data_IF_439799715966
#
_entry.id   IF_439799715966
#
_cell.length_a   1.000
_cell.length_b   1.000
_cell.length_c   1.000
_cell.angle_alpha   90.00
_cell.angle_beta   90.00
_cell.angle_gamma   90.00
#
_symmetry.space_group_name_H-M   'P 1'
#
loop_
_entity.id
_entity.type
_entity.pdbx_description
1 polymer ?
#
# COMPACT_ATOMS: atom_id res chain seq x y z
N UNK A 1 16.74 -15.91 2.95
CA UNK A 1 15.97 -15.46 3.46
C UNK A 1 16.28 -14.04 4.25
N UNK A 2 15.45 -12.96 4.04
CA UNK A 2 15.62 -11.87 4.82
C UNK A 2 15.51 -12.21 6.27
N UNK A 3 16.73 -11.37 7.19
CA UNK A 3 16.17 -11.19 8.63
C UNK A 3 15.31 -9.75 8.44
N UNK A 4 15.50 -9.54 9.80
CA UNK A 4 14.19 -8.44 9.95
C UNK A 4 14.95 -7.27 10.07
N UNK A 5 16.92 -7.49 10.18
CA UNK A 5 17.61 -6.43 9.85
C UNK A 5 18.15 -5.78 8.24
N UNK A 6 18.12 -7.31 7.62
CA UNK A 6 18.33 -6.77 6.20
C UNK A 6 16.86 -6.52 5.70
N UNK A 7 15.58 -6.76 6.43
CA UNK A 7 14.07 -5.92 5.72
C UNK A 7 14.18 -4.28 6.46
N UNK A 8 15.04 -3.96 7.47
CA UNK A 8 14.66 -2.84 7.56
C UNK A 8 15.50 -1.69 6.65
N UNK A 9 17.07 -1.81 6.19
CA UNK A 9 17.66 -1.66 5.48
C UNK A 9 17.49 -1.61 4.42
N UNK A 10 16.56 -2.48 3.83
CA UNK A 10 16.10 -2.85 2.30
C UNK A 10 14.79 -1.73 2.11
N UNK A 11 14.16 -1.44 2.99
CA UNK A 11 12.73 -0.82 3.40
C UNK A 11 13.36 0.85 3.30
N UNK A 12 14.67 1.46 3.74
CA UNK A 12 14.95 2.60 3.68
C UNK A 12 15.94 2.93 2.17
N UNK A 13 16.25 1.59 1.97
CA UNK A 13 17.16 1.89 0.68
C UNK A 13 16.42 2.27 -0.56
N UNK A 14 15.15 2.06 -0.31
CA UNK A 14 13.82 1.85 -1.48
C UNK A 14 13.57 3.12 -1.54
N UNK A 15 13.38 3.35 -0.40
CA UNK A 15 12.23 4.70 0.14
C UNK A 15 10.52 3.91 0.51
N UNK A 16 10.83 2.81 0.59
CA UNK A 16 9.70 2.31 0.45
C UNK A 16 8.43 2.26 1.55
N UNK A 17 8.45 2.81 2.35
CA UNK A 17 7.35 3.83 3.22
C UNK A 17 6.57 4.91 2.38
N UNK A 18 7.97 5.95 2.07
CA UNK A 18 7.72 6.91 1.45
C UNK A 18 6.34 6.66 -0.08
N UNK A 19 7.37 5.90 -0.48
CA UNK A 19 6.45 5.33 -1.75
C UNK A 19 4.85 5.41 -1.48
N UNK A 20 4.71 3.90 -0.54
CA UNK A 20 3.50 3.76 -0.43
C UNK A 20 2.63 4.77 0.31
N UNK A 21 2.66 6.14 0.75
CA UNK A 21 2.66 7.10 1.28
C UNK A 21 2.02 7.53 -0.45
N UNK A 22 3.45 8.05 -1.04
CA UNK A 22 2.61 8.45 -2.10
C UNK A 22 1.89 7.83 -3.00
N UNK A 23 1.74 6.80 -3.23
CA UNK A 23 1.08 5.97 -4.27
C UNK A 23 -0.39 5.54 -3.83
N UNK A 24 -0.35 5.54 -2.21
CA UNK A 24 -1.86 5.74 -1.71
C UNK A 24 -2.35 7.10 -1.97
N UNK A 25 -1.79 8.44 -2.49
CA UNK A 25 -2.38 9.64 -2.05
C UNK A 25 -3.23 9.36 -3.82
N UNK A 26 -1.91 9.04 -4.55
CA UNK A 26 -2.50 9.04 -6.70
C UNK A 26 -3.60 8.05 -6.47
N UNK A 27 -3.65 7.11 -6.02
CA UNK A 27 -5.04 6.42 -5.71
C UNK A 27 -5.68 6.81 -5.27
N UNK A 28 -6.25 7.42 -4.27
CA UNK A 28 -7.22 7.67 -3.48
C UNK A 28 -7.77 8.75 -4.54
N UNK A 29 -6.93 10.08 -4.93
CA UNK A 29 -7.41 10.45 -6.42
C UNK A 29 -8.14 10.23 -7.32
N UNK A 30 -7.14 9.07 -8.11
CA UNK A 30 -7.83 8.14 -9.28
C UNK A 30 -8.84 7.43 -8.76
N UNK A 31 -9.01 6.67 -7.87
CA UNK A 31 -10.76 6.46 -7.40
C UNK A 31 -11.53 7.42 -7.11
N UNK A 32 -11.33 8.90 -6.76
CA UNK A 32 -12.46 10.06 -6.88
C UNK A 32 -12.88 10.18 -7.94
N UNK A 33 -12.40 10.23 -8.91
CA UNK A 33 -12.27 10.56 -10.55
C UNK A 33 -12.72 8.79 -11.32
N UNK A 34 -12.62 8.00 -10.92
CA UNK A 34 -13.22 7.35 -11.71
C UNK A 34 -14.66 6.75 -11.15
N UNK A 35 -14.39 6.97 -10.38
CA UNK A 35 -15.81 6.29 -9.57
C UNK A 35 -15.96 7.46 -8.27
N UNK A 36 -16.73 8.56 -8.44
CA UNK A 36 -17.20 9.45 -7.46
C UNK A 36 -18.38 9.12 -6.89
N UNK A 37 -19.64 8.52 -7.59
CA UNK A 37 -20.37 7.83 -6.61
C UNK A 37 -19.93 6.94 -5.24
N UNK A 38 -19.14 5.97 -5.87
CA UNK A 38 -19.01 4.74 -4.41
C UNK A 38 -17.56 5.73 -3.60
N UNK A 39 -17.11 6.55 -3.97
CA UNK A 39 -16.37 7.89 -3.69
C UNK A 39 -17.16 8.13 -2.18
N UNK A 40 -17.94 9.05 -2.58
CA UNK A 40 -18.58 9.52 -1.65
C UNK A 40 -19.74 9.01 -0.79
N UNK A 41 -19.74 7.74 -0.71
CA UNK A 41 -20.29 6.85 -0.06
C UNK A 41 -19.60 5.91 0.96
N UNK A 42 -18.21 6.12 0.74
CA UNK A 42 -16.98 5.84 2.09
C UNK A 42 -16.12 7.07 2.38
N UNK A 43 -16.30 7.77 1.87
CA UNK A 43 -15.67 9.67 1.88
C UNK A 43 -16.45 10.28 2.07
N UNK A 44 -17.91 10.44 2.60
CA UNK A 44 -18.71 11.43 2.70
C UNK A 44 -18.21 13.26 3.14
N UNK A 45 -18.08 13.94 2.24
CA UNK A 45 -17.93 15.82 2.48
C UNK A 45 -16.37 15.26 2.83
N UNK A 46 -15.42 14.73 2.14
CA UNK A 46 -14.20 14.54 2.46
C UNK A 46 -13.01 15.19 3.16
N UNK A 47 -13.04 15.07 3.94
CA UNK A 47 -11.90 16.18 4.68
C UNK A 47 -10.36 14.69 4.69
N UNK A 48 -9.36 15.68 4.34
CA UNK A 48 -7.93 14.82 4.46
C UNK A 48 -7.17 14.53 5.85
N UNK A 49 -7.94 15.95 6.99
CA UNK A 49 -7.48 15.35 8.19
C UNK A 49 -8.16 14.29 8.72
N UNK A 50 -9.24 14.06 8.27
CA UNK A 50 -10.19 12.60 9.13
C UNK A 50 -9.70 11.70 8.27
N UNK A 51 -8.88 10.84 7.48
CA UNK A 51 -8.06 10.04 6.49
C UNK A 51 -6.80 9.75 7.66
N UNK A 52 -6.81 8.45 8.01
CA UNK A 52 -5.68 7.89 8.62
C UNK A 52 -4.91 6.76 7.60
N UNK A 53 -3.85 6.95 7.44
CA UNK A 53 -3.14 6.34 6.78
C UNK A 53 -1.32 5.87 7.81
N UNK A 54 -1.17 4.45 8.05
CA UNK A 54 0.17 4.19 8.44
C UNK A 54 0.60 2.72 7.96
N UNK A 55 1.89 2.64 7.62
CA UNK A 55 1.90 1.33 7.34
C UNK A 55 2.28 0.25 8.92
N UNK A 56 1.32 -0.54 8.61
CA UNK A 56 1.03 -1.69 9.89
C UNK A 56 1.88 -2.73 9.73
N UNK A 57 2.03 -3.10 8.43
CA UNK A 57 3.01 -4.43 8.42
C UNK A 57 3.80 -4.26 6.71
N UNK A 58 4.95 -5.46 6.81
CA UNK A 58 6.22 -6.01 5.63
C UNK A 58 5.74 -7.58 5.23
N UNK A 59 5.26 -7.88 4.50
CA UNK A 59 5.25 -9.17 4.35
C UNK A 59 6.22 -8.87 2.79
N UNK A 60 7.27 -10.58 2.73
CA UNK A 60 7.65 -10.85 1.98
C UNK A 60 7.61 -12.44 1.27
N UNK A 61 6.89 -12.25 0.14
CA UNK A 61 6.44 -13.40 -0.54
C UNK A 61 7.35 -13.93 -1.70
N UNK A 62 7.24 -15.13 -1.61
CA UNK A 62 8.18 -15.70 -2.34
C UNK A 62 6.97 -16.79 -3.21
N UNK A 63 6.69 -16.52 -4.53
CA UNK A 63 5.55 -16.60 -5.59
C UNK A 63 6.63 -17.63 -6.73
N UNK A 64 5.48 -18.50 -7.49
CA UNK A 64 5.99 -19.38 -8.93
C UNK A 64 6.71 -20.40 -8.37
N UNK A 65 6.35 -20.90 -7.59
CA UNK A 65 7.42 -22.13 -7.02
C UNK A 65 7.34 -23.00 -8.11
N UNK A 66 8.56 -24.25 -8.10
CA UNK A 66 10.11 -24.13 -8.47
C UNK A 66 10.84 -22.98 -8.54
N UNK A 67 10.48 -21.79 -9.99
CA UNK A 67 11.17 -20.83 -10.26
C UNK A 67 11.67 -19.62 -9.65
N UNK A 68 10.64 -19.09 -8.89
CA UNK A 68 10.61 -18.24 -7.23
C UNK A 68 10.86 -17.11 -8.03
N UNK A 69 10.15 -16.74 -9.39
CA UNK A 69 10.69 -15.72 -10.38
C UNK A 69 9.85 -14.07 -9.99
N UNK A 70 8.82 -14.07 -9.46
CA UNK A 70 7.50 -13.50 -8.87
C UNK A 70 7.69 -13.03 -7.78
N UNK A 71 8.95 -12.45 -6.78
CA UNK A 71 9.24 -12.44 -5.07
C UNK A 71 9.14 -10.78 -4.78
N UNK A 72 8.39 -10.46 -4.02
CA UNK A 72 8.06 -9.00 -3.83
C UNK A 72 8.18 -9.12 -2.07
N UNK A 73 8.27 -7.54 -1.92
CA UNK A 73 8.30 -6.82 -0.81
C UNK A 73 6.73 -6.10 -0.69
N UNK A 74 6.15 -6.24 -0.16
CA UNK A 74 4.76 -5.69 0.19
C UNK A 74 4.44 -4.91 1.25
N UNK A 75 4.30 -3.49 1.02
CA UNK A 75 3.96 -3.10 2.24
C UNK A 75 2.65 -2.12 2.17
N UNK A 76 1.82 -2.78 3.45
CA UNK A 76 0.54 -2.92 4.00
C UNK A 76 0.02 -1.79 4.40
N UNK A 77 -0.64 -0.79 3.82
CA UNK A 77 -1.11 -0.03 5.33
C UNK A 77 -2.61 0.50 5.14
N UNK A 78 -3.75 -0.05 5.95
CA UNK A 78 -4.84 -0.18 6.16
C UNK A 78 -5.45 1.64 5.81
N UNK A 79 -6.13 1.96 5.60
CA UNK A 79 -7.22 2.95 5.14
C UNK A 79 -8.45 3.23 6.29
N UNK A 80 -7.83 3.61 7.24
CA UNK A 80 -9.10 4.44 8.19
C UNK A 80 -9.50 5.72 7.97
N UNK A 81 -10.60 6.19 7.32
CA UNK A 81 -12.00 7.38 7.48
C UNK A 81 -12.45 7.82 8.98
N UNK A 82 -12.98 8.86 9.12
CA UNK A 82 -13.45 9.34 10.77
C UNK A 82 -13.58 8.11 11.98
N UNK A 83 -12.32 6.94 12.15
CA UNK A 83 -12.08 6.61 12.94
C UNK A 83 -12.08 4.78 12.69
N UNK A 84 -12.98 4.69 11.59
CA UNK A 84 -13.18 3.35 11.03
C UNK A 84 -12.06 3.10 10.00
N UNK A 85 -12.24 1.51 10.16
CA UNK A 85 -10.98 1.24 8.86
C UNK A 85 -11.91 1.07 8.03
N UNK A 86 -11.82 1.29 6.70
CA UNK A 86 -12.82 1.63 5.55
C UNK A 86 -11.94 0.13 4.07
N UNK A 87 -10.98 0.40 4.48
CA UNK A 87 -10.07 -0.63 3.29
C UNK A 87 -8.63 -0.90 3.78
N UNK A 88 -7.69 -1.17 2.41
CA UNK A 88 -6.11 -0.72 2.37
C UNK A 88 -5.57 -0.51 1.26
N UNK A 89 -4.48 -0.07 1.45
CA UNK A 89 -3.79 0.51 0.10
C UNK A 89 -2.30 -1.01 0.51
N UNK A 90 -1.98 -1.29 -0.54
CA UNK A 90 -0.92 -2.48 -0.68
C UNK A 90 0.33 -2.06 -1.81
N UNK A 91 1.07 -1.71 -1.28
CA UNK A 91 1.97 -1.26 -2.41
C UNK A 91 3.54 -2.66 -2.87
N UNK A 92 3.92 -3.16 -3.96
CA UNK A 92 4.51 -4.10 -4.24
C UNK A 92 5.68 -3.92 -4.68
N UNK A 93 6.72 -4.47 -3.90
CA UNK A 93 7.62 -3.85 -4.54
C UNK A 93 8.40 -5.39 -5.18
N UNK A 94 9.29 -5.40 -5.91
CA UNK A 94 10.43 -6.09 -6.19
C UNK A 94 11.64 -6.40 -5.81
N UNK A 95 12.69 -7.28 -5.41
CA UNK A 95 13.54 -6.95 -4.51
C UNK A 95 14.74 -6.29 -5.22
N UNK A 96 14.52 -5.42 -6.37
CA UNK A 96 15.31 -4.45 -7.06
C UNK A 96 14.62 -2.97 -6.19
N UNK A 97 13.40 -3.02 -5.85
CA UNK A 97 12.33 -1.78 -5.23
C UNK A 97 11.84 -1.23 -6.46
N UNK A 98 11.62 -1.65 -7.50
CA UNK A 98 10.85 -1.54 -8.84
C UNK A 98 9.66 -1.83 -8.10
N UNK A 99 8.34 -0.87 -8.27
CA UNK A 99 6.84 -1.49 -8.42
C UNK A 99 6.66 -2.33 -9.64
N UNK A 100 6.22 -3.69 -8.71
CA UNK A 100 5.99 -4.65 -9.63
C UNK A 100 4.45 -4.43 -9.73
N UNK A 101 3.60 -3.81 -8.49
CA UNK A 101 2.03 -3.64 -8.33
C UNK A 101 1.33 -2.69 -7.20
N UNK A 102 0.17 -2.58 -7.28
CA UNK A 102 -0.27 -2.21 -6.59
C UNK A 102 -1.83 -1.91 -6.12
N UNK A 103 -2.52 -2.12 -5.08
CA UNK A 103 -3.64 -2.36 -4.40
C UNK A 103 -4.23 -1.29 -3.64
N UNK A 104 -5.35 -0.88 -4.28
CA UNK A 104 -6.24 0.18 -3.33
C UNK A 104 -7.73 -0.41 -3.56
N UNK A 105 -7.75 -1.18 -2.31
CA UNK A 105 -9.14 -2.20 -1.99
C UNK A 105 -10.26 -1.08 -0.82
N UNK A 106 -11.15 -0.92 -1.19
CA UNK A 106 -12.37 -0.43 -0.30
C UNK A 106 -13.21 -1.78 0.52
N UNK A 107 -13.49 -1.63 1.52
CA UNK A 107 -13.90 -3.05 2.88
C UNK A 107 -15.10 -2.71 2.92
#
# INVERSE_FOLDING_TARGET
MFDAKQVQEWLLKHDAEKRCYEGFWENLETYRMEYPEEYEEYFPDFDKSKVHVEVESIRISYMNYPELSYNHVRVYMPIQYEGEKIGYYELWLDFDGEVADDYFVID
#
